data_IF_457832266751
#
_entry.id   IF_457832266751
#
_cell.length_a   1.000
_cell.length_b   1.000
_cell.length_c   1.000
_cell.angle_alpha   90.00
_cell.angle_beta   90.00
_cell.angle_gamma   90.00
#
_symmetry.space_group_name_H-M   'P 1'
#
loop_
_entity.id
_entity.type
_entity.pdbx_description
1 polymer ?
#
# COMPACT_ATOMS: atom_id res chain seq x y z
N UNK A 1 -7.10 -12.05 41.93
CA UNK A 1 -6.18 -12.97 43.11
C UNK A 1 -7.19 -13.03 44.33
N UNK A 2 -7.20 -13.95 44.95
CA UNK A 2 -8.31 -14.06 46.50
C UNK A 2 -7.77 -12.73 47.29
N UNK A 3 -9.09 -12.39 47.71
CA UNK A 3 -8.60 -11.02 48.82
C UNK A 3 -8.52 -11.48 50.04
N UNK A 4 -8.25 -12.74 50.22
CA UNK A 4 -7.87 -12.73 51.94
C UNK A 4 -6.76 -12.33 52.69
N UNK A 5 -6.40 -11.87 53.53
CA UNK A 5 -5.00 -11.19 54.22
C UNK A 5 -3.65 -11.91 54.02
N UNK A 6 -3.75 -13.28 53.77
CA UNK A 6 -2.44 -14.25 53.63
C UNK A 6 -2.12 -13.98 52.02
N UNK A 7 -2.42 -13.52 51.33
CA UNK A 7 -1.71 -13.15 50.16
C UNK A 7 -1.61 -11.98 49.73
N UNK A 8 -1.88 -11.06 50.89
CA UNK A 8 -1.14 -9.50 50.97
C UNK A 8 -0.06 -9.54 50.54
N UNK A 9 0.89 -10.27 51.37
CA UNK A 9 2.79 -9.92 51.17
C UNK A 9 2.88 -10.25 49.45
N UNK A 10 2.01 -11.71 48.97
CA UNK A 10 2.27 -11.74 47.52
C UNK A 10 1.95 -10.61 46.90
N UNK A 11 1.04 -9.93 46.48
CA UNK A 11 0.50 -8.98 46.44
C UNK A 11 1.53 -7.64 46.65
N UNK A 12 1.90 -7.08 47.35
CA UNK A 12 2.41 -6.07 47.72
C UNK A 12 4.21 -6.07 47.61
N UNK A 13 4.75 -7.43 48.00
CA UNK A 13 5.70 -7.55 47.98
C UNK A 13 6.40 -8.36 46.56
N UNK A 14 5.63 -8.82 46.01
CA UNK A 14 6.02 -9.65 44.57
C UNK A 14 5.50 -9.07 43.14
N UNK A 15 4.24 -9.03 43.44
CA UNK A 15 3.17 -8.58 42.21
C UNK A 15 3.70 -7.00 41.65
N UNK A 16 3.66 -6.10 42.84
CA UNK A 16 3.20 -4.64 42.43
C UNK A 16 4.84 -4.24 42.47
N UNK A 17 5.91 -4.54 42.95
CA UNK A 17 7.19 -4.44 42.51
C UNK A 17 7.44 -4.71 41.61
N UNK A 18 7.62 -5.95 40.53
CA UNK A 18 7.60 -6.27 39.88
C UNK A 18 6.91 -5.63 38.38
N UNK A 19 5.94 -5.28 38.30
CA UNK A 19 4.82 -4.02 37.63
C UNK A 19 5.48 -3.10 37.47
N UNK A 20 5.78 -2.48 38.72
CA UNK A 20 6.66 -1.07 38.76
C UNK A 20 7.77 -1.10 37.99
N UNK A 21 8.79 -2.12 38.23
CA UNK A 21 10.32 -2.38 37.73
C UNK A 21 10.29 -2.75 36.39
N UNK A 22 8.98 -2.70 35.85
CA UNK A 22 9.01 -2.81 34.28
C UNK A 22 8.16 -2.25 33.52
N UNK A 23 7.38 -0.41 34.43
CA UNK A 23 6.84 0.01 33.98
C UNK A 23 5.18 0.22 33.41
N UNK A 24 4.86 -1.11 34.33
CA UNK A 24 3.24 -1.66 34.05
C UNK A 24 2.67 -1.01 35.70
N UNK A 25 1.37 -0.24 35.90
CA UNK A 25 0.48 -0.14 36.68
C UNK A 25 -0.17 -1.50 37.26
N UNK A 26 0.10 -2.14 38.74
CA UNK A 26 -0.71 -3.18 39.01
C UNK A 26 -1.65 -2.46 40.01
N UNK A 27 -3.31 -2.73 39.98
CA UNK A 27 -4.19 -2.85 40.07
C UNK A 27 -4.74 -4.06 40.91
N UNK A 28 -5.39 -3.87 42.09
CA UNK A 28 -6.32 -4.96 42.74
C UNK A 28 -7.70 -4.33 42.71
N UNK A 29 -8.45 -5.30 42.54
CA UNK A 29 -9.69 -4.43 42.04
C UNK A 29 -10.49 -3.79 43.78
N UNK A 30 -10.03 -4.82 45.21
CA UNK A 30 -10.24 -4.24 46.44
C UNK A 30 -9.62 -2.89 46.82
N UNK A 31 -8.48 -2.41 45.98
CA UNK A 31 -7.78 -1.56 46.29
C UNK A 31 -8.46 0.15 45.43
N UNK A 32 -10.10 -0.42 44.52
CA UNK A 32 -10.05 0.41 43.60
C UNK A 32 -11.60 1.25 44.93
N UNK A 33 -11.40 2.56 44.78
CA UNK A 33 -12.96 2.79 45.77
C UNK A 33 -13.95 3.34 44.75
N UNK A 34 -14.92 3.05 45.20
CA UNK A 34 -16.55 3.27 44.43
C UNK A 34 -17.85 2.21 45.07
N UNK A 35 -18.59 2.61 44.57
CA UNK A 35 -20.21 2.49 45.04
C UNK A 35 -20.68 1.04 44.03
N UNK A 36 -19.49 1.07 42.99
CA UNK A 36 -20.01 -0.12 41.97
C UNK A 36 -19.98 -1.56 42.22
N UNK A 37 -20.72 -2.31 41.94
CA UNK A 37 -20.58 -3.89 41.72
C UNK A 37 -19.67 -4.50 41.36
N UNK A 38 -18.47 -5.19 42.49
CA UNK A 38 -17.42 -5.48 42.00
C UNK A 38 -17.62 -6.26 41.18
N UNK A 39 -18.03 -7.49 40.62
CA UNK A 39 -18.46 -8.09 39.56
C UNK A 39 -17.81 -7.22 37.92
N UNK A 40 -18.70 -6.11 38.07
CA UNK A 40 -18.70 -5.15 37.24
C UNK A 40 -17.02 -4.81 37.14
N UNK A 41 -16.82 -4.28 38.34
CA UNK A 41 -15.30 -3.29 38.28
C UNK A 41 -14.28 -4.48 37.57
N UNK A 42 -13.91 -5.69 37.99
CA UNK A 42 -13.64 -6.79 37.79
C UNK A 42 -13.48 -7.41 36.17
N UNK A 43 -14.69 -7.25 35.82
CA UNK A 43 -15.28 -7.27 34.13
C UNK A 43 -14.46 -6.57 32.85
N UNK A 44 -14.82 -5.15 33.79
CA UNK A 44 -14.30 -3.77 32.80
C UNK A 44 -12.83 -4.09 33.24
N UNK A 45 -12.31 -4.45 34.15
CA UNK A 45 -10.63 -4.08 34.61
C UNK A 45 -9.74 -5.26 33.86
N UNK A 46 -9.93 -6.99 33.66
CA UNK A 46 -10.29 -7.58 32.74
C UNK A 46 -9.59 -6.97 30.97
N UNK A 47 -11.09 -6.15 30.84
CA UNK A 47 -11.43 -5.95 29.09
C UNK A 47 -10.27 -4.89 28.82
N UNK A 48 -9.57 -4.05 29.80
CA UNK A 48 -8.82 -2.70 29.77
C UNK A 48 -7.68 -2.89 30.26
N UNK A 49 -7.13 -3.75 31.18
CA UNK A 49 -5.71 -4.28 31.23
C UNK A 49 -4.76 -5.24 30.03
N UNK A 50 -3.60 -4.50 30.01
CA UNK A 50 -2.80 -4.98 29.06
C UNK A 50 -2.32 -6.75 29.40
N UNK A 51 -2.06 -6.77 30.86
CA UNK A 51 -1.46 -8.44 31.13
C UNK A 51 -2.58 -8.56 32.29
N UNK A 52 -2.57 -9.83 32.72
CA UNK A 52 -3.20 -10.10 33.79
C UNK A 52 -2.45 -11.36 34.47
N UNK A 53 -2.45 -11.10 35.69
CA UNK A 53 -1.56 -12.02 36.55
C UNK A 53 -2.60 -12.23 37.59
N UNK A 54 -2.37 -13.55 37.10
CA UNK A 54 -4.22 -14.71 38.00
C UNK A 54 -2.81 -15.82 39.32
N UNK A 55 -3.41 -15.47 40.34
CA UNK A 55 -3.01 -16.28 41.44
C UNK A 55 -3.95 -17.13 41.96
N UNK A 56 -3.72 -18.61 41.30
CA UNK A 56 -4.75 -19.58 41.81
C UNK A 56 -4.47 -20.01 43.20
N UNK A 57 -3.77 -19.94 43.87
CA UNK A 57 -3.87 -20.15 45.36
C UNK A 57 -5.08 -20.80 46.17
N UNK A 58 -4.76 -21.80 46.55
CA UNK A 58 -6.51 -22.21 47.24
C UNK A 58 -7.42 -22.93 46.51
N UNK A 59 -7.23 -22.59 44.90
CA UNK A 59 -7.78 -23.26 44.00
C UNK A 59 -9.40 -22.20 44.35
N UNK A 60 -9.19 -21.40 44.32
CA UNK A 60 -11.10 -20.16 44.51
C UNK A 60 -11.70 -20.41 42.96
N UNK A 61 -12.99 -20.50 42.75
CA UNK A 61 -13.24 -20.80 41.82
C UNK A 61 -13.76 -19.25 41.11
N UNK A 62 -13.78 -17.84 41.73
CA UNK A 62 -13.84 -17.01 41.14
C UNK A 62 -12.84 -16.49 40.08
N UNK A 63 -11.33 -17.19 41.10
CA UNK A 63 -10.37 -16.78 39.74
C UNK A 63 -10.18 -17.51 39.02
N UNK A 64 -10.65 -19.12 38.80
CA UNK A 64 -10.60 -19.71 37.49
C UNK A 64 -11.67 -18.91 36.12
N UNK A 65 -13.19 -19.02 37.10
CA UNK A 65 -13.90 -17.94 36.28
C UNK A 65 -13.29 -16.69 35.85
N UNK A 66 -12.57 -15.79 36.53
CA UNK A 66 -11.74 -14.27 35.69
C UNK A 66 -10.55 -14.99 34.77
N UNK A 67 -9.87 -15.85 35.11
CA UNK A 67 -9.12 -16.59 34.15
C UNK A 67 -9.83 -17.20 32.50
N UNK A 68 -10.43 -17.63 32.74
CA UNK A 68 -11.56 -18.13 31.75
C UNK A 68 -12.48 -16.78 30.91
N UNK A 69 -12.77 -15.63 31.54
CA UNK A 69 -13.11 -14.67 30.85
C UNK A 69 -11.85 -14.11 30.28
N UNK A 70 -10.44 -13.92 31.10
CA UNK A 70 -9.73 -13.13 29.96
C UNK A 70 -8.59 -14.44 29.22
N UNK A 71 -8.90 -15.59 29.33
CA UNK A 71 -8.61 -15.72 28.12
C UNK A 71 -8.95 -16.20 26.88
N UNK A 72 -10.93 -15.74 26.72
CA UNK A 72 -11.68 -15.87 25.92
C UNK A 72 -11.33 -14.36 25.21
N UNK A 73 -10.90 -13.33 25.88
CA UNK A 73 -11.08 -11.91 25.44
C UNK A 73 -9.44 -11.99 25.08
N UNK A 74 -8.45 -12.95 25.31
CA UNK A 74 -7.18 -12.69 24.32
C UNK A 74 -6.31 -11.84 25.29
N UNK A 75 -6.04 -12.07 26.33
CA UNK A 75 -5.46 -11.26 27.41
C UNK A 75 -4.66 -12.04 27.43
N UNK A 76 -2.89 -10.93 27.75
CA UNK A 76 -1.97 -12.15 28.07
C UNK A 76 -1.96 -12.38 29.56
N UNK A 77 -1.97 -13.29 29.70
CA UNK A 77 -2.12 -13.57 31.32
C UNK A 77 -1.05 -14.65 31.40
N UNK A 78 -0.30 -14.34 33.03
CA UNK A 78 0.66 -14.22 33.32
C UNK A 78 -0.22 -15.44 34.76
N UNK A 79 -0.13 -16.91 34.80
CA UNK A 79 -0.55 -17.59 36.20
C UNK A 79 0.43 -17.75 37.26
N UNK A 80 -0.07 -17.85 38.80
CA UNK A 80 1.20 -17.55 39.26
C UNK A 80 0.50 -18.56 40.49
N UNK A 81 0.71 -19.19 41.26
CA UNK A 81 0.33 -20.59 42.14
C UNK A 81 1.49 -20.95 43.55
N UNK A 82 0.40 -20.69 44.52
CA UNK A 82 1.71 -21.37 45.46
C UNK A 82 2.22 -22.70 45.34
N UNK A 83 3.06 -22.84 45.82
CA UNK A 83 3.88 -24.27 45.81
C UNK A 83 3.23 -25.14 46.49
N UNK A 84 2.77 -25.27 47.69
CA UNK A 84 2.00 -26.32 49.04
C UNK A 84 0.90 -26.82 47.78
N UNK A 85 -0.11 -25.83 46.92
CA UNK A 85 -0.75 -26.36 46.01
C UNK A 85 -0.20 -26.74 44.35
N UNK A 86 -1.28 -27.70 44.22
CA UNK A 86 -0.79 -28.55 42.96
C UNK A 86 -1.50 -27.45 41.48
N UNK A 87 -0.64 -27.45 40.82
CA UNK A 87 -1.35 -26.91 38.96
C UNK A 87 -2.90 -27.75 38.64
N UNK A 88 -3.94 -26.87 38.66
CA UNK A 88 -5.14 -28.18 38.11
C UNK A 88 -4.88 -28.66 36.60
N UNK A 89 -5.09 -29.91 36.57
CA UNK A 89 -4.97 -30.16 35.34
C UNK A 89 -5.48 -29.43 34.08
N UNK A 90 -6.44 -28.69 33.92
CA UNK A 90 -6.98 -27.90 32.92
C UNK A 90 -5.97 -26.71 32.72
N UNK A 91 -5.37 -26.07 33.72
CA UNK A 91 -4.02 -25.19 33.06
C UNK A 91 -2.88 -25.97 33.09
N UNK A 92 -2.80 -27.35 33.77
CA UNK A 92 -1.53 -27.46 33.33
C UNK A 92 -0.70 -27.58 32.55
N UNK A 93 -1.37 -27.57 30.94
CA UNK A 93 -0.42 -27.99 30.11
C UNK A 93 0.31 -26.02 29.84
N UNK A 94 -0.14 -25.02 30.41
CA UNK A 94 0.16 -23.55 30.19
C UNK A 94 1.04 -23.21 31.69
N UNK A 95 2.32 -22.15 30.52
CA UNK A 95 3.23 -22.08 31.86
C UNK A 95 3.17 -21.37 33.36
N UNK A 96 2.46 -21.79 34.60
CA UNK A 96 2.48 -21.33 36.27
C UNK A 96 3.47 -21.19 36.63
N UNK A 97 3.91 -19.77 37.07
CA UNK A 97 5.02 -19.55 38.09
C UNK A 97 4.73 -20.38 39.53
N UNK A 98 5.49 -21.36 39.67
CA UNK A 98 5.24 -21.98 41.69
C UNK A 98 6.18 -20.95 42.11
N UNK A 99 5.09 -20.46 43.13
CA UNK A 99 5.99 -19.76 44.71
C UNK A 99 5.91 -20.00 45.85
N UNK A 100 6.78 -19.30 47.00
CA UNK A 100 6.89 -19.74 48.21
C UNK A 100 6.34 -18.32 48.79
N UNK A 101 5.41 -18.49 49.97
CA UNK A 101 5.16 -17.54 50.99
C UNK A 101 6.37 -16.42 51.79
N UNK A 102 7.72 -17.60 51.65
CA UNK A 102 8.81 -16.88 52.53
C UNK A 102 9.49 -15.71 51.56
N UNK A 103 9.75 -15.08 52.16
CA UNK A 103 10.93 -13.47 51.99
C UNK A 103 11.42 -13.93 50.88
N UNK A 104 12.30 -14.89 50.68
CA UNK A 104 13.39 -15.30 49.39
C UNK A 104 12.34 -15.86 48.48
N UNK A 105 10.82 -16.76 48.47
CA UNK A 105 10.51 -17.14 48.21
C UNK A 105 9.69 -15.71 46.94
N UNK A 106 9.08 -14.85 47.37
CA UNK A 106 8.54 -13.91 46.88
C UNK A 106 9.50 -12.91 46.14
N UNK A 107 10.79 -13.22 46.87
CA UNK A 107 12.14 -12.43 45.90
C UNK A 107 12.27 -12.76 44.50
N UNK A 108 12.39 -14.30 44.23
CA UNK A 108 12.36 -15.04 43.48
C UNK A 108 10.93 -14.65 42.36
N UNK A 109 9.65 -15.10 42.90
CA UNK A 109 8.69 -14.50 42.44
C UNK A 109 8.57 -13.22 41.91
N UNK A 110 9.29 -12.17 42.69
CA UNK A 110 9.19 -10.99 41.60
C UNK A 110 10.32 -11.07 40.38
N UNK A 111 11.35 -11.45 40.18
CA UNK A 111 12.48 -11.66 39.39
C UNK A 111 11.73 -12.32 38.11
N UNK A 112 10.84 -13.16 38.52
CA UNK A 112 10.38 -14.49 37.81
C UNK A 112 9.27 -13.53 36.86
N UNK A 113 8.31 -12.89 37.80
CA UNK A 113 7.21 -11.84 37.04
C UNK A 113 8.65 -10.88 36.29
N UNK A 114 8.69 -10.17 36.75
CA UNK A 114 9.50 -8.78 35.82
C UNK A 114 10.08 -9.44 34.70
N UNK A 115 11.15 -10.71 34.47
CA UNK A 115 11.33 -11.47 33.42
C UNK A 115 10.27 -11.53 32.44
N UNK A 116 9.17 -12.71 33.01
CA UNK A 116 7.86 -12.98 32.32
C UNK A 116 7.53 -11.26 31.89
N UNK A 117 7.40 -10.23 32.56
CA UNK A 117 6.62 -9.15 32.07
C UNK A 117 7.09 -8.44 31.25
N UNK A 118 8.61 -8.13 31.26
CA UNK A 118 9.28 -8.18 30.19
C UNK A 118 9.49 -8.47 28.77
N UNK A 119 9.14 -9.88 28.53
CA UNK A 119 9.25 -10.53 27.66
C UNK A 119 7.42 -10.51 26.85
N UNK A 120 7.05 -9.94 27.53
CA UNK A 120 5.28 -9.93 26.93
C UNK A 120 5.15 -9.34 25.52
N UNK A 121 6.24 -8.81 24.75
CA UNK A 121 6.35 -8.53 23.16
C UNK A 121 6.67 -9.65 22.43
N UNK A 122 6.92 -10.35 23.07
CA UNK A 122 7.52 -11.88 22.37
C UNK A 122 6.41 -13.41 22.17
N UNK A 123 5.52 -12.85 23.30
CA UNK A 123 4.57 -13.62 23.69
C UNK A 123 3.25 -13.39 22.53
N UNK A 124 3.47 -12.79 21.28
CA UNK A 124 2.49 -12.81 20.53
C UNK A 124 2.44 -13.91 19.60
N UNK A 125 3.53 -14.93 19.49
CA UNK A 125 4.02 -16.10 18.93
C UNK A 125 3.79 -17.17 18.95
N UNK A 126 3.05 -17.01 20.44
CA UNK A 126 2.45 -18.54 21.11
C UNK A 126 1.09 -18.44 21.66
N UNK A 127 0.26 -18.83 21.29
CA UNK A 127 -1.44 -18.90 22.27
C UNK A 127 -0.81 -19.26 23.47
N UNK A 128 -0.89 -18.58 24.70
CA UNK A 128 -0.26 -18.93 26.02
C UNK A 128 -1.54 -19.50 26.97
N UNK A 129 -2.93 -19.92 26.15
CA UNK A 129 -4.32 -20.35 27.10
C UNK A 129 -4.94 -21.29 26.11
N UNK A 130 -5.94 -22.09 26.94
CA UNK A 130 -6.66 -23.13 26.11
C UNK A 130 -7.98 -22.54 24.82
N UNK A 131 -8.55 -21.04 25.48
CA UNK A 131 -9.03 -20.69 24.30
C UNK A 131 -8.43 -20.36 23.16
N UNK A 132 -7.26 -19.52 23.17
CA UNK A 132 -6.42 -19.01 22.05
C UNK A 132 -5.89 -20.01 21.14
N UNK A 133 -5.54 -21.21 21.80
CA UNK A 133 -4.83 -22.31 21.03
C UNK A 133 -5.78 -22.83 20.54
N UNK A 134 -7.11 -23.06 20.31
CA UNK A 134 -7.83 -23.75 19.60
C UNK A 134 -8.51 -22.94 19.09
N UNK A 135 -9.34 -21.74 19.53
CA UNK A 135 -10.04 -20.42 18.85
C UNK A 135 -9.48 -19.09 19.15
N UNK A 136 -8.30 -18.60 18.55
CA UNK A 136 -7.83 -17.37 18.18
C UNK A 136 -8.77 -15.93 18.06
N UNK A 137 -9.17 -15.26 19.19
CA UNK A 137 -10.37 -14.22 19.47
C UNK A 137 -10.07 -13.45 19.51
N UNK A 138 -10.00 -11.99 18.78
CA UNK A 138 -9.85 -11.00 19.09
C UNK A 138 -10.39 -10.42 19.96
N UNK A 139 -10.91 -10.05 21.01
CA UNK A 139 -11.91 -8.71 21.42
C UNK A 139 -11.81 -7.41 21.99
N UNK A 140 -12.14 -6.98 20.83
CA UNK A 140 -12.05 -5.37 20.65
C UNK A 140 -13.49 -5.02 21.51
N UNK A 141 -13.53 -4.00 22.70
CA UNK A 141 -15.03 -3.30 22.76
C UNK A 141 -15.42 -3.17 21.47
N UNK A 142 -16.84 -2.75 21.83
CA UNK A 142 -17.50 -3.14 21.11
C UNK A 142 -17.40 -1.09 20.19
N UNK A 143 -17.70 -0.73 21.43
CA UNK A 143 -17.01 0.77 20.96
C UNK A 143 -15.55 1.32 19.77
N UNK A 144 -15.07 0.79 20.14
CA UNK A 144 -13.60 1.19 19.79
C UNK A 144 -13.38 -0.09 17.93
N UNK A 145 -14.10 -1.07 18.08
CA UNK A 145 -15.07 -1.81 17.16
C UNK A 145 -15.41 -1.04 15.80
N UNK A 146 -16.80 -0.23 16.16
CA UNK A 146 -16.95 0.84 15.73
C UNK A 146 -16.40 2.40 15.35
N UNK A 147 -15.42 2.73 15.92
CA UNK A 147 -14.40 3.71 15.55
C UNK A 147 -13.46 2.88 14.74
N UNK A 148 -13.23 2.24 14.20
CA UNK A 148 -11.96 1.77 13.73
C UNK A 148 -12.65 1.31 12.09
N UNK A 149 -14.33 0.53 12.02
CA UNK A 149 -15.19 0.64 11.32
C UNK A 149 -15.35 2.01 10.57
N UNK A 150 -15.50 2.97 11.39
CA UNK A 150 -15.44 4.31 10.83
C UNK A 150 -14.72 5.10 10.29
N UNK A 151 -13.63 4.72 10.71
CA UNK A 151 -12.39 5.11 10.14
C UNK A 151 -11.83 4.29 8.78
N UNK A 152 -11.94 3.22 8.95
CA UNK A 152 -12.23 2.42 7.87
C UNK A 152 -12.64 2.51 6.35
N UNK A 153 -14.25 3.19 6.70
CA UNK A 153 -14.74 3.95 5.90
C UNK A 153 -14.59 5.46 4.99
N UNK A 154 -14.27 6.07 6.43
CA UNK A 154 -13.52 7.34 5.42
C UNK A 154 -12.59 7.21 4.88
N UNK A 155 -11.79 6.31 5.16
CA UNK A 155 -10.38 5.72 4.09
C UNK A 155 -10.92 5.72 2.88
N UNK A 156 -11.76 4.89 2.72
CA UNK A 156 -12.18 4.29 2.11
C UNK A 156 -12.40 5.09 0.85
N UNK A 157 -13.31 6.11 1.03
CA UNK A 157 -14.01 7.26 0.08
C UNK A 157 -12.84 8.26 -0.40
N UNK A 158 -11.77 8.51 0.69
CA UNK A 158 -10.93 8.95 0.30
C UNK A 158 -9.73 8.40 -0.83
N UNK A 159 -9.75 7.48 -1.19
CA UNK A 159 -8.81 6.21 -2.20
C UNK A 159 -9.63 6.18 -2.99
N UNK A 160 -10.89 5.93 -3.28
CA UNK A 160 -11.46 5.97 -4.41
C UNK A 160 -11.69 7.64 -5.09
N UNK A 161 -11.71 8.66 -4.26
CA UNK A 161 -11.57 10.45 -4.98
C UNK A 161 -10.11 10.25 -5.64
N UNK A 162 -9.02 9.67 -5.41
CA UNK A 162 -7.63 9.80 -5.52
C UNK A 162 -7.61 8.52 -6.63
N UNK A 163 -7.92 7.57 -6.89
CA UNK A 163 -8.08 6.88 -8.08
C UNK A 163 -8.84 7.57 -9.14
N UNK A 164 -9.94 8.18 -9.13
CA UNK A 164 -10.49 8.99 -10.07
C UNK A 164 -9.95 9.97 -10.09
N UNK A 165 -9.27 10.90 -9.62
CA UNK A 165 -8.42 11.87 -9.79
C UNK A 165 -6.96 11.25 -10.61
N UNK A 166 -6.78 10.58 -10.49
CA UNK A 166 -5.44 9.81 -11.09
C UNK A 166 -5.51 9.58 -12.75
N UNK A 167 -6.92 8.40 -12.87
CA UNK A 167 -7.42 8.49 -13.84
C UNK A 167 -7.44 9.29 -14.87
N UNK A 168 -8.29 10.65 -14.19
CA UNK A 168 -8.42 12.18 -14.89
C UNK A 168 -7.17 12.71 -15.67
N UNK A 169 -5.81 12.50 -14.85
CA UNK A 169 -4.18 13.07 -14.76
C UNK A 169 -3.78 11.71 -16.05
N UNK A 170 -4.15 10.55 -15.91
CA UNK A 170 -3.69 9.65 -16.92
C UNK A 170 -4.29 10.01 -18.20
N UNK A 171 -5.49 10.20 -18.06
CA UNK A 171 -6.27 10.19 -19.63
C UNK A 171 -5.93 11.73 -20.09
N UNK A 172 -5.47 12.98 -19.39
CA UNK A 172 -4.90 13.86 -20.21
C UNK A 172 -3.48 13.99 -20.42
N UNK A 173 -2.38 13.08 -20.00
CA UNK A 173 -1.31 12.24 -20.28
C UNK A 173 -0.96 11.79 -21.49
N UNK A 174 -2.25 10.93 -21.93
CA UNK A 174 -2.53 10.54 -23.13
C UNK A 174 -2.53 11.26 -23.97
N UNK A 175 -3.39 12.14 -24.08
CA UNK A 175 -3.82 13.36 -24.87
C UNK A 175 -2.86 13.89 -25.68
N UNK A 176 -2.02 14.71 -24.51
CA UNK A 176 -0.47 15.08 -24.45
C UNK A 176 0.22 14.07 -25.36
N UNK A 177 0.49 13.09 -25.25
CA UNK A 177 1.30 11.97 -25.75
C UNK A 177 1.03 11.88 -27.25
N UNK A 178 -0.57 12.22 -27.45
CA UNK A 178 -1.18 12.03 -28.98
C UNK A 178 -0.89 12.89 -29.32
N UNK A 179 -1.01 14.31 -29.14
CA UNK A 179 -0.66 15.65 -29.83
C UNK A 179 1.23 15.81 -30.16
N UNK A 180 1.75 15.38 -29.24
CA UNK A 180 3.02 15.17 -29.25
C UNK A 180 3.87 14.12 -30.08
N UNK A 181 2.97 13.24 -30.88
CA UNK A 181 2.95 12.71 -31.60
C UNK A 181 2.87 13.14 -33.15
N UNK A 182 1.62 13.50 -33.16
CA UNK A 182 1.58 13.65 -34.39
C UNK A 182 1.96 15.73 -34.64
N UNK A 183 2.36 16.03 -33.74
CA UNK A 183 3.74 17.39 -33.75
C UNK A 183 4.52 16.98 -34.54
N UNK A 184 5.55 15.51 -33.90
CA UNK A 184 6.60 15.39 -34.31
C UNK A 184 6.48 14.57 -35.79
N UNK A 185 5.37 14.17 -36.31
CA UNK A 185 5.29 13.80 -37.58
C UNK A 185 4.98 14.71 -38.12
N UNK A 186 4.73 15.63 -38.35
CA UNK A 186 4.43 16.66 -39.20
C UNK A 186 5.58 17.35 -39.51
N UNK A 187 6.32 17.69 -38.12
CA UNK A 187 7.70 17.96 -38.11
C UNK A 187 8.88 17.13 -39.09
N UNK A 188 8.55 16.00 -39.14
CA UNK A 188 9.64 14.95 -39.92
C UNK A 188 9.45 15.53 -41.51
N UNK A 189 7.79 15.42 -41.84
CA UNK A 189 7.25 15.87 -42.83
C UNK A 189 7.85 17.16 -43.94
N UNK A 190 7.80 17.83 -42.73
CA UNK A 190 8.46 19.34 -43.25
C UNK A 190 9.77 19.29 -43.15
N UNK A 191 10.79 18.38 -42.52
CA UNK A 191 12.31 18.12 -42.82
C UNK A 191 12.36 17.82 -43.81
N UNK A 192 11.38 16.42 -44.61
CA UNK A 192 11.92 15.82 -46.10
C UNK A 192 11.54 16.81 -47.04
N UNK A 193 10.83 17.28 -46.90
CA UNK A 193 10.27 18.86 -47.69
C UNK A 193 11.32 19.57 -48.13
N UNK A 194 11.68 19.75 -46.92
CA UNK A 194 12.61 21.07 -46.82
C UNK A 194 14.31 20.25 -47.56
N UNK A 195 14.40 19.27 -47.10
CA UNK A 195 15.22 18.68 -47.70
C UNK A 195 15.35 18.27 -49.61
N UNK A 196 14.38 18.08 -49.65
CA UNK A 196 14.08 17.75 -51.04
C UNK A 196 13.90 19.05 -51.88
N UNK A 197 13.88 20.26 -51.31
CA UNK A 197 13.90 21.36 -51.89
C UNK A 197 15.17 22.27 -52.15
N UNK A 198 16.05 21.90 -51.28
CA UNK A 198 17.03 22.48 -50.85
C UNK A 198 17.95 21.18 -51.96
N UNK A 199 17.79 19.67 -52.18
CA UNK A 199 18.14 19.52 -53.52
C UNK A 199 17.72 19.78 -55.00
N UNK A 200 16.76 20.71 -55.12
CA UNK A 200 16.11 20.91 -55.98
C UNK A 200 17.00 22.00 -56.67
N UNK A 201 16.98 23.15 -55.57
CA UNK A 201 17.92 24.57 -55.63
C UNK A 201 19.51 24.02 -55.86
N UNK A 202 19.89 22.57 -55.76
CA UNK A 202 21.28 22.92 -55.66
C UNK A 202 21.42 21.81 -56.79
N UNK A 203 20.12 21.48 -57.61
CA UNK A 203 20.53 20.61 -58.82
C UNK A 203 20.07 21.66 -59.93
N UNK A 204 19.33 22.88 -60.21
CA UNK A 204 19.11 24.25 -60.65
C UNK A 204 20.12 24.24 -61.59
N UNK A 205 20.77 24.50 -63.00
CA UNK A 205 20.99 24.90 -63.70
C UNK A 205 22.05 26.33 -63.15
N UNK A 206 22.96 26.28 -63.64
CA UNK A 206 23.92 27.71 -63.19
C UNK A 206 23.02 28.77 -64.23
N UNK A 207 23.97 30.01 -64.30
CA UNK A 207 23.28 30.96 -65.25
C UNK A 207 23.99 30.37 -66.73
N UNK A 208 25.11 30.31 -66.78
CA UNK A 208 25.84 29.99 -67.89
C UNK A 208 25.12 28.71 -68.31
N UNK A 209 25.09 27.89 -68.04
CA UNK A 209 24.02 26.46 -68.68
C UNK A 209 22.75 26.67 -68.66
N UNK A 210 22.34 27.64 -68.21
CA UNK A 210 20.54 28.12 -69.10
C UNK A 210 20.77 29.24 -70.39
N UNK A 211 21.95 30.05 -70.20
CA UNK A 211 21.85 30.77 -71.34
C UNK A 211 22.45 29.47 -72.42
N UNK A 212 23.64 28.73 -72.16
CA UNK A 212 23.83 27.17 -73.32
C UNK A 212 22.66 26.54 -73.65
N UNK A 213 22.07 26.13 -72.43
CA UNK A 213 20.89 25.23 -72.92
C UNK A 213 19.45 26.45 -74.32
N UNK A 214 19.59 27.83 -73.79
CA UNK A 214 18.67 28.83 -74.31
C UNK A 214 19.32 28.96 -75.82
N UNK A 215 20.58 28.97 -75.99
CA UNK A 215 21.43 29.16 -77.19
C UNK A 215 21.09 27.54 -78.38
N UNK A 216 21.32 26.79 -77.74
CA UNK A 216 21.10 25.25 -78.54
C UNK A 216 19.27 25.10 -78.83
N UNK A 217 17.93 25.68 -77.87
CA UNK A 217 16.96 25.48 -78.56
C UNK A 217 16.81 26.96 -79.24
N UNK A 218 17.32 28.11 -79.42
CA UNK A 218 17.01 28.91 -80.41
C UNK A 218 17.69 28.30 -81.50
N UNK A 219 18.66 27.39 -81.62
CA UNK A 219 19.40 26.98 -83.23
C UNK A 219 18.38 25.51 -83.41
N UNK A 220 17.58 24.77 -82.38
CA UNK A 220 16.83 23.77 -82.90
C UNK A 220 15.61 24.01 -83.27
N UNK A 221 14.93 25.64 -83.35
CA UNK A 221 13.72 26.71 -83.45
C UNK A 221 13.92 27.10 -84.85
N UNK A 222 15.38 27.17 -85.06
CA UNK A 222 15.14 27.58 -86.60
C UNK A 222 15.81 26.45 -88.14
N UNK A 223 16.33 25.40 -87.11
CA UNK A 223 16.29 24.51 -87.67
C UNK A 223 15.35 23.69 -88.47
N UNK A 224 13.99 23.78 -87.32
CA UNK A 224 12.45 23.61 -87.76
C UNK A 224 12.04 24.32 -88.74
N UNK A 225 12.22 25.59 -88.72
CA UNK A 225 11.64 26.59 -88.93
C UNK A 225 12.28 26.69 -90.50
N UNK A 226 13.21 26.04 -91.06
CA UNK A 226 13.88 26.06 -92.58
C UNK A 226 12.59 25.14 -93.05
N UNK A 227 12.84 23.73 -92.47
CA UNK A 227 12.23 22.80 -93.65
C UNK A 227 10.04 23.15 -93.41
N UNK A 228 9.93 23.81 -92.39
CA UNK A 228 8.61 24.42 -92.50
C UNK A 228 8.46 25.39 -93.44
N UNK A 229 9.20 26.23 -93.93
CA UNK A 229 9.34 27.55 -95.41
C UNK A 229 9.43 26.37 -96.21
N UNK A 230 9.99 25.23 -96.61
CA UNK A 230 10.08 24.84 -97.57
C UNK A 230 9.09 23.86 -97.92
N UNK A 231 8.53 23.30 -97.02
CA UNK A 231 6.99 22.70 -96.89
C UNK A 231 6.10 23.29 -97.48
N UNK A 232 5.93 24.85 -96.87
CA UNK A 232 4.91 26.00 -97.50
C UNK A 232 5.25 26.38 -98.63
N UNK A 233 6.87 26.42 -99.25
CA UNK A 233 7.09 26.71 -100.89
C UNK A 233 6.52 25.67 -102.00
N UNK A 234 7.20 24.23 -101.21
CA UNK A 234 6.19 23.14 -102.04
C UNK A 234 4.70 23.19 -102.15
N UNK A 235 4.18 23.67 -100.95
CA UNK A 235 2.50 23.14 -101.07
C UNK A 235 1.83 24.61 -101.80
N UNK A 236 2.69 25.75 -102.33
CA UNK A 236 2.05 27.02 -102.68
C UNK A 236 2.48 26.68 -104.36
N UNK A 237 3.80 25.50 -104.30
CA UNK A 237 3.90 25.09 -105.99
C UNK A 237 3.39 24.27 -106.78
N UNK A 238 2.56 23.13 -105.81
CA UNK A 238 1.69 22.35 -105.94
C UNK A 238 -0.08 22.35 -106.43
N UNK A 239 -0.20 23.69 -105.21
CA UNK A 239 -1.37 24.50 -105.56
C UNK A 239 -1.53 25.26 -107.34
N UNK A 240 -0.33 25.78 -107.44
CA UNK A 240 -0.20 25.89 -109.16
C UNK A 240 -0.26 25.30 -109.95
N UNK A 241 0.09 23.90 -109.51
CA UNK A 241 0.27 22.87 -111.15
C UNK A 241 -1.48 22.33 -111.36
N UNK A 242 -2.12 22.39 -110.36
CA UNK A 242 -3.13 21.65 -110.50
C UNK A 242 -4.35 22.38 -110.86
N UNK A 243 -4.72 21.89 -112.00
CA UNK A 243 -5.80 22.12 -113.15
C UNK A 243 -6.94 21.16 -112.99
N UNK A 244 -8.14 21.10 -112.61
CA UNK A 244 -9.40 19.92 -112.43
C UNK A 244 -9.82 20.36 -113.70
N UNK A 245 -10.16 19.33 -114.62
CA UNK A 245 -10.69 19.33 -116.16
C UNK A 245 -12.15 20.07 -115.68
N UNK A 246 -12.54 20.78 -116.59
CA UNK A 246 -13.38 21.65 -116.51
C UNK A 246 -15.09 20.98 -117.14
N UNK A 247 -15.69 20.79 -116.33
CA UNK A 247 -17.55 20.16 -116.91
C UNK A 247 -18.22 21.21 -117.59
#
# INVERSE_FOLDING_TARGET
MPFHEGLRPVYEQAIKPACQQTGFTAVRVDEVEGVYDINRQIIEHLFKSDVIIADLTDWRPNVFYELGVAHAIANKTIMIINQKDQVPFDVKIYRCLLYESSPDGLAKLTAELVSALASLEDWQQQPANPVQDHHPTICLPQKELQEIRAALRKREVSLRRQDAAMAKLQAKLAEKDRLLRSTNDSLRRMRKQRQRQDRLLQAAPTADEIEKLKAELAQRRAEITAPQKEIKKLRARAAGAWNPPAA
#
